data_IF_723137394311
#
_entry.id   IF_723137394311
#
_cell.length_a   1.000
_cell.length_b   1.000
_cell.length_c   1.000
_cell.angle_alpha   90.00
_cell.angle_beta   90.00
_cell.angle_gamma   90.00
#
_symmetry.space_group_name_H-M   'P 1'
#
loop_
_entity.id
_entity.type
_entity.pdbx_description
1 polymer ?
#
# COMPACT_ATOMS: atom_id res chain seq x y z
N UNK A 1 -16.87 25.35 -28.55
CA UNK A 1 -17.85 24.62 -26.87
C UNK A 1 -16.73 23.62 -26.99
N UNK A 2 -16.02 22.80 -28.00
CA UNK A 2 -14.86 21.83 -27.80
C UNK A 2 -13.70 21.42 -27.35
N UNK A 3 -12.96 22.73 -27.18
CA UNK A 3 -11.85 23.39 -27.22
C UNK A 3 -11.53 23.35 -25.55
N UNK A 4 -12.50 23.88 -24.53
CA UNK A 4 -12.51 23.85 -23.34
C UNK A 4 -12.60 22.39 -22.28
N UNK A 5 -13.45 21.77 -22.89
CA UNK A 5 -13.58 20.51 -22.28
C UNK A 5 -12.38 19.73 -23.07
N UNK A 6 -11.96 19.54 -23.84
CA UNK A 6 -10.57 19.19 -24.05
C UNK A 6 -9.15 19.36 -23.01
N UNK A 7 -8.82 20.46 -22.59
CA UNK A 7 -8.57 21.09 -21.87
C UNK A 7 -8.38 20.70 -20.34
N UNK A 8 -9.34 20.65 -20.33
CA UNK A 8 -9.61 20.30 -18.97
C UNK A 8 -9.62 18.92 -18.77
N UNK A 9 -10.35 17.69 -19.87
CA UNK A 9 -9.77 16.44 -19.72
C UNK A 9 -8.03 16.35 -20.07
N UNK A 10 -7.74 16.99 -20.44
CA UNK A 10 -6.02 16.91 -20.36
C UNK A 10 -5.46 16.93 -19.04
N UNK A 11 -5.56 18.18 -18.42
CA UNK A 11 -5.47 18.67 -16.91
C UNK A 11 -6.31 17.78 -16.06
N UNK A 12 -7.14 16.99 -16.31
CA UNK A 12 -7.54 15.60 -15.19
C UNK A 12 -6.42 14.52 -15.55
N UNK A 13 -6.05 13.92 -16.51
CA UNK A 13 -5.35 12.94 -16.54
C UNK A 13 -3.78 13.12 -16.23
N UNK A 14 -3.20 14.30 -16.75
CA UNK A 14 -1.94 14.85 -15.97
C UNK A 14 -2.05 14.70 -14.07
N UNK A 15 -2.94 15.59 -13.83
CA UNK A 15 -3.17 15.33 -12.48
C UNK A 15 -3.19 13.87 -11.77
N UNK A 16 -3.95 12.95 -12.66
CA UNK A 16 -4.28 11.35 -12.41
C UNK A 16 -2.83 11.08 -12.63
N UNK A 17 -1.86 11.47 -13.61
CA UNK A 17 -0.81 10.74 -13.59
C UNK A 17 0.68 11.47 -12.32
N UNK A 18 0.49 12.75 -12.36
CA UNK A 18 1.12 12.89 -11.00
C UNK A 18 1.03 12.56 -9.52
N UNK A 19 -0.45 12.12 -9.51
CA UNK A 19 -0.99 11.20 -8.34
C UNK A 19 -0.20 10.14 -8.25
N UNK A 20 -0.06 9.35 -9.70
CA UNK A 20 0.08 7.96 -9.90
C UNK A 20 1.87 7.85 -9.52
N UNK A 21 2.61 9.16 -10.38
CA UNK A 21 4.28 8.98 -9.69
C UNK A 21 4.20 9.47 -8.38
N UNK A 22 3.61 9.77 -7.77
CA UNK A 22 3.80 10.08 -5.96
C UNK A 22 3.15 8.92 -5.15
N UNK A 23 2.23 7.92 -5.82
CA UNK A 23 1.82 6.46 -5.43
C UNK A 23 3.00 5.95 -5.40
N UNK A 24 3.23 5.42 -6.72
CA UNK A 24 4.71 4.45 -7.08
C UNK A 24 5.97 5.42 -6.03
N UNK A 25 6.22 6.08 -6.11
CA UNK A 25 7.59 6.92 -5.26
C UNK A 25 7.04 6.35 -3.85
N UNK A 26 5.74 6.49 -3.35
CA UNK A 26 5.50 6.10 -1.92
C UNK A 26 6.01 4.31 -2.24
N UNK A 27 5.45 3.83 -2.61
CA UNK A 27 5.54 2.17 -2.75
C UNK A 27 7.04 1.58 -3.20
N UNK A 28 8.11 2.36 -4.04
CA UNK A 28 9.18 1.59 -3.80
C UNK A 28 9.50 2.54 -2.18
N UNK A 29 9.26 3.42 -1.54
CA UNK A 29 9.80 3.86 -0.39
C UNK A 29 9.31 3.07 0.40
N UNK A 30 8.50 2.17 0.10
CA UNK A 30 7.87 0.86 1.66
C UNK A 30 8.59 0.01 1.40
N UNK A 31 9.35 -0.38 -0.36
CA UNK A 31 9.89 -1.66 -0.36
C UNK A 31 11.52 -1.22 0.06
N UNK A 32 11.80 0.07 0.29
CA UNK A 32 13.29 0.50 0.99
C UNK A 32 13.22 -0.02 2.50
N UNK A 33 11.89 0.86 3.57
CA UNK A 33 11.77 0.42 4.18
C UNK A 33 11.41 -0.81 5.00
N UNK A 34 10.60 -1.68 4.35
CA UNK A 34 10.74 -3.02 4.44
C UNK A 34 12.22 -3.64 4.33
N UNK A 35 13.15 -3.19 3.51
CA UNK A 35 14.47 -3.58 3.54
C UNK A 35 15.32 -3.68 5.02
N UNK A 36 14.68 -2.30 5.48
CA UNK A 36 15.13 -2.19 7.48
C UNK A 36 14.41 -2.40 8.30
N UNK A 37 13.42 -3.55 7.92
CA UNK A 37 12.73 -4.15 9.05
C UNK A 37 11.77 -2.74 9.73
N UNK A 38 11.51 -1.96 9.08
CA UNK A 38 10.19 -0.89 9.81
C UNK A 38 9.25 -1.03 9.37
N UNK A 39 8.36 -1.91 10.05
CA UNK A 39 7.16 -2.49 9.56
C UNK A 39 6.18 -0.78 10.17
N UNK A 40 6.11 -0.41 11.06
CA UNK A 40 5.50 0.82 11.57
C UNK A 40 5.57 2.00 10.25
N UNK A 41 7.28 2.50 9.89
CA UNK A 41 7.31 3.17 8.40
C UNK A 41 6.48 3.21 7.59
N UNK A 42 6.34 1.91 7.25
CA UNK A 42 5.79 1.12 6.11
C UNK A 42 4.35 1.32 6.14
N UNK A 43 3.40 1.11 7.03
CA UNK A 43 2.13 1.37 7.55
C UNK A 43 1.95 2.49 7.60
N UNK A 44 2.42 3.45 7.61
CA UNK A 44 2.29 5.06 7.71
C UNK A 44 2.36 5.50 6.15
N UNK A 45 3.29 5.10 5.14
CA UNK A 45 3.32 5.25 3.68
C UNK A 45 2.05 4.53 3.60
N UNK A 46 1.53 3.05 3.91
CA UNK A 46 -0.07 2.96 3.24
C UNK A 46 -0.84 3.55 3.67
N UNK A 47 -0.83 4.65 4.66
CA UNK A 47 -2.07 5.23 4.66
C UNK A 47 -1.98 6.51 4.20
N UNK A 48 -0.38 6.96 3.57
CA UNK A 48 -0.93 8.22 3.03
C UNK A 48 -1.18 7.47 1.37
N UNK A 49 -1.06 5.92 1.31
CA UNK A 49 -1.35 5.49 -0.09
C UNK A 49 -2.60 5.52 -0.33
N UNK A 50 -3.43 4.87 0.80
CA UNK A 50 -5.07 5.15 0.72
C UNK A 50 -5.50 6.25 0.34
N UNK A 51 -4.78 7.47 0.91
CA UNK A 51 -5.38 9.19 0.57
C UNK A 51 -5.73 8.97 -0.89
N UNK A 52 -4.47 8.65 -1.42
CA UNK A 52 -4.03 8.72 -2.87
C UNK A 52 -4.65 8.14 -3.89
N UNK A 53 -5.08 6.77 -3.38
CA UNK A 53 -5.72 6.22 -4.22
C UNK A 53 -7.31 6.52 -4.32
N UNK A 54 -7.81 7.29 -2.99
CA UNK A 54 -9.38 7.47 -2.61
C UNK A 54 -9.68 8.80 -3.89
N UNK A 55 -7.90 9.73 -3.67
CA UNK A 55 -8.09 10.95 -4.40
C UNK A 55 -8.21 10.17 -6.36
N UNK A 56 -7.62 9.56 -6.65
CA UNK A 56 -7.36 8.67 -8.08
C UNK A 56 -8.59 8.08 -8.50
N UNK A 57 -9.66 7.53 -7.50
CA UNK A 57 -11.24 7.41 -7.98
C UNK A 57 -11.98 8.65 -7.37
N UNK A 58 -11.12 9.72 -6.97
CA UNK A 58 -12.11 10.64 -7.22
C UNK A 58 -12.17 11.54 -8.50
N UNK A 59 -10.85 11.62 -9.24
CA UNK A 59 -10.05 11.91 -10.59
C UNK A 59 -10.83 10.90 -11.85
N UNK A 60 -10.74 9.82 -11.74
CA UNK A 60 -11.50 8.66 -12.59
C UNK A 60 -12.99 9.32 -13.19
N UNK A 61 -13.65 9.62 -11.99
CA UNK A 61 -15.20 10.00 -11.55
C UNK A 61 -15.74 11.49 -12.21
N UNK A 62 -14.36 12.75 -12.57
CA UNK A 62 -14.64 13.42 -13.63
C UNK A 62 -14.56 12.77 -15.04
N UNK A 63 -13.05 12.23 -15.15
CA UNK A 63 -12.93 12.04 -16.28
C UNK A 63 -13.80 11.27 -16.88
N UNK A 64 -14.71 10.55 -16.41
CA UNK A 64 -15.47 9.68 -16.86
C UNK A 64 -16.66 10.47 -17.18
N UNK A 65 -16.84 11.28 -16.59
CA UNK A 65 -17.95 12.70 -16.99
C UNK A 65 -17.74 13.42 -17.75
N UNK A 66 -16.66 13.95 -18.31
CA UNK A 66 -15.55 14.50 -19.44
C UNK A 66 -15.56 13.86 -20.69
N UNK A 67 -15.43 13.07 -20.41
CA UNK A 67 -14.94 11.83 -21.35
C UNK A 67 -15.86 11.85 -22.60
N UNK A 68 -17.18 12.07 -22.01
CA UNK A 68 -18.09 11.66 -23.25
C UNK A 68 -18.29 12.61 -24.67
N UNK A 69 -18.25 12.51 -25.36
CA UNK A 69 -18.68 13.59 -26.89
C UNK A 69 -17.18 14.31 -26.98
N UNK A 70 -15.84 13.98 -26.49
CA UNK A 70 -15.18 14.45 -26.46
C UNK A 70 -14.06 13.83 -27.94
N UNK A 71 -13.54 14.36 -28.83
CA UNK A 71 -13.18 13.67 -29.61
C UNK A 71 -11.52 13.45 -29.36
N UNK A 72 -11.04 12.35 -29.64
CA UNK A 72 -10.16 11.54 -29.84
C UNK A 72 -8.68 12.49 -30.56
N UNK A 73 -8.15 12.89 -29.72
CA UNK A 73 -6.75 13.64 -30.50
C UNK A 73 -6.10 12.97 -30.59
N UNK A 74 -4.27 13.45 -31.13
CA UNK A 74 -3.19 12.73 -30.80
C UNK A 74 -2.76 13.25 -29.36
N UNK A 75 -2.85 14.26 -28.88
CA UNK A 75 -2.51 14.69 -27.68
C UNK A 75 -3.11 14.14 -26.60
N UNK A 76 -4.52 13.68 -26.51
CA UNK A 76 -5.11 12.42 -25.23
C UNK A 76 -4.87 11.43 -25.60
N UNK A 77 -4.77 11.07 -27.01
CA UNK A 77 -4.00 9.07 -26.91
C UNK A 77 -2.24 9.30 -26.51
N UNK A 78 -1.46 10.00 -26.91
CA UNK A 78 0.18 10.14 -25.65
C UNK A 78 -0.36 10.09 -24.33
N UNK A 79 -1.06 11.12 -24.39
CA UNK A 79 -0.90 11.28 -22.40
C UNK A 79 -1.85 9.72 -21.59
N UNK A 80 -2.80 9.34 -22.75
CA UNK A 80 -3.41 8.04 -22.17
C UNK A 80 -2.39 6.90 -22.13
N UNK A 81 -1.57 6.81 -23.16
CA UNK A 81 -0.39 5.59 -23.11
C UNK A 81 0.50 5.88 -21.98
N UNK A 82 1.25 7.07 -21.71
CA UNK A 82 1.81 7.99 -20.54
C UNK A 82 1.11 6.97 -19.01
N UNK A 83 -0.05 7.41 -19.01
CA UNK A 83 -1.16 6.73 -17.93
C UNK A 83 -1.03 5.28 -17.46
N UNK A 84 -1.45 4.57 -18.46
CA UNK A 84 -1.28 3.56 -18.74
C UNK A 84 0.31 2.79 -18.18
N UNK A 85 0.92 3.32 -18.70
CA UNK A 85 2.26 2.77 -19.00
C UNK A 85 2.66 3.02 -16.89
N UNK A 86 2.10 3.72 -16.26
CA UNK A 86 2.11 4.89 -14.71
C UNK A 86 0.97 3.24 -13.63
N UNK A 87 -0.21 3.26 -14.76
CA UNK A 87 -0.85 2.50 -13.86
C UNK A 87 -0.41 1.13 -13.62
N UNK A 88 0.52 0.25 -14.58
CA UNK A 88 1.09 -0.76 -14.68
C UNK A 88 1.83 -1.06 -14.14
N UNK A 89 3.10 0.05 -13.58
CA UNK A 89 3.93 0.27 -12.80
C UNK A 89 3.73 0.08 -11.84
N UNK A 90 3.05 0.97 -11.04
CA UNK A 90 2.46 0.71 -9.76
C UNK A 90 1.73 -0.75 -9.62
N UNK A 91 1.05 -0.74 -10.22
CA UNK A 91 0.34 -2.29 -9.90
C UNK A 91 1.86 -3.22 -10.04
N UNK A 92 2.56 -3.21 -10.74
CA UNK A 92 3.63 -4.33 -10.58
C UNK A 92 4.66 -3.91 -9.13
N UNK A 93 4.76 -2.68 -8.61
CA UNK A 93 4.90 -2.33 -7.41
C UNK A 93 3.85 -2.86 -6.36
N UNK A 94 3.01 -2.09 -6.65
CA UNK A 94 1.99 -2.95 -5.21
C UNK A 94 1.93 -4.57 -5.07
N UNK A 95 1.99 -5.44 -6.34
CA UNK A 95 2.27 -6.67 -5.77
C UNK A 95 3.43 -7.20 -5.21
N UNK A 96 4.23 -6.46 -4.91
CA UNK A 96 5.78 -6.92 -4.70
C UNK A 96 6.07 -6.10 -3.28
N UNK A 97 5.43 -5.31 -2.97
CA UNK A 97 4.87 -4.62 -1.67
C UNK A 97 3.92 -5.49 -0.93
N UNK A 98 3.07 -6.02 -1.07
CA UNK A 98 2.23 -6.97 -0.67
C UNK A 98 2.61 -8.00 -0.33
N UNK A 99 3.53 -8.94 -1.60
CA UNK A 99 4.22 -10.15 -1.49
C UNK A 99 5.44 -9.93 -0.16
N UNK A 100 5.64 -8.96 0.06
CA UNK A 100 7.09 -8.45 1.17
C UNK A 100 6.54 -8.38 2.51
N UNK A 101 5.26 -7.82 2.15
CA UNK A 101 4.32 -7.17 3.62
C UNK A 101 4.05 -8.97 4.01
N UNK A 102 3.21 -10.02 3.55
CA UNK A 102 2.97 -11.23 3.55
C UNK A 102 4.03 -11.98 4.54
N UNK A 103 5.36 -11.67 3.82
CA UNK A 103 6.11 -12.29 4.43
C UNK A 103 6.87 -12.02 5.67
N UNK A 104 6.66 -10.50 6.28
CA UNK A 104 7.32 -10.08 7.59
C UNK A 104 6.13 -10.30 8.13
N UNK A 105 4.84 -10.14 7.58
CA UNK A 105 3.75 -10.66 9.08
C UNK A 105 3.87 -12.18 9.21
N UNK A 106 4.50 -13.02 8.73
CA UNK A 106 4.60 -14.07 8.79
C UNK A 106 5.48 -14.61 9.86
N UNK A 107 6.68 -13.68 9.48
CA UNK A 107 7.73 -14.06 10.56
C UNK A 107 7.11 -13.76 11.65
N UNK A 108 6.58 -12.27 12.06
CA UNK A 108 6.38 -11.88 13.29
C UNK A 108 5.05 -12.93 14.41
N UNK A 109 4.33 -13.34 13.28
CA UNK A 109 3.87 -14.48 13.78
C UNK A 109 4.42 -15.54 14.67
N UNK A 110 5.23 -16.01 13.65
CA UNK A 110 6.21 -17.11 13.98
C UNK A 110 6.78 -16.34 15.62
N UNK A 111 7.61 -15.50 15.97
CA UNK A 111 7.98 -14.91 16.76
C UNK A 111 7.17 -14.54 17.61
N UNK A 112 5.66 -13.88 17.71
CA UNK A 112 5.17 -13.52 18.72
C UNK A 112 4.53 -15.37 19.39
N UNK A 113 4.44 -16.15 18.43
CA UNK A 113 4.11 -18.08 18.88
C UNK A 113 4.84 -18.29 19.90
N UNK A 114 6.02 -18.18 19.11
CA UNK A 114 7.46 -18.37 20.47
C UNK A 114 7.43 -17.72 21.52
N UNK A 115 7.37 -16.09 21.90
CA UNK A 115 7.01 -15.73 22.98
C UNK A 115 6.42 -15.87 23.70
N UNK A 116 4.89 -16.54 23.15
CA UNK A 116 3.74 -16.73 24.15
C UNK A 116 4.06 -18.49 24.87
N UNK A 117 4.70 -19.14 23.86
CA UNK A 117 5.20 -20.65 24.71
C UNK A 117 6.07 -20.42 25.19
N UNK A 118 6.85 -19.73 25.40
CA UNK A 118 7.95 -19.58 26.32
C UNK A 118 7.13 -18.85 28.11
N UNK A 119 6.31 -17.83 27.68
CA UNK A 119 5.82 -17.26 28.56
C UNK A 119 4.26 -18.60 29.26
N UNK A 120 4.03 -18.97 28.53
CA UNK A 120 3.10 -20.38 28.63
C UNK A 120 3.79 -21.19 29.88
N UNK A 121 5.02 -21.67 29.40
CA UNK A 121 6.03 -22.67 30.04
C UNK A 121 6.53 -22.17 31.40
N UNK A 122 7.02 -21.05 31.06
CA UNK A 122 6.83 -19.90 32.56
C UNK A 122 6.03 -20.28 33.75
N UNK A 123 5.01 -19.83 33.40
CA UNK A 123 3.74 -19.53 34.22
C UNK A 123 3.27 -21.20 34.80
N UNK A 124 3.71 -22.11 33.88
CA UNK A 124 3.66 -23.58 34.31
C UNK A 124 4.43 -23.87 35.52
N UNK A 125 5.53 -23.95 34.91
CA UNK A 125 6.64 -24.36 35.82
C UNK A 125 6.60 -22.85 37.26
N UNK A 126 6.61 -21.83 36.79
CA UNK A 126 6.22 -21.32 37.99
C UNK A 126 5.27 -21.56 39.81
N UNK A 127 4.03 -22.61 38.67
CA UNK A 127 2.86 -22.85 39.26
C UNK A 127 3.49 -24.17 40.10
N UNK A 128 4.49 -24.91 39.37
CA UNK A 128 4.85 -26.12 39.69
C UNK A 128 5.87 -25.74 41.10
N UNK A 129 6.56 -25.17 40.61
CA UNK A 129 7.82 -24.40 41.78
C UNK A 129 7.04 -23.87 43.03
N UNK A 130 5.42 -23.90 42.96
CA UNK A 130 5.10 -22.90 44.33
C UNK A 130 4.45 -24.35 44.71
N UNK A 131 4.02 -25.37 44.02
CA UNK A 131 3.58 -26.89 44.22
C UNK A 131 4.50 -27.72 45.20
N UNK A 132 5.98 -27.64 44.71
CA UNK A 132 6.66 -28.51 45.83
C UNK A 132 7.27 -27.25 46.95
N UNK A 133 7.32 -26.37 47.17
CA UNK A 133 7.17 -25.48 48.63
C UNK A 133 6.22 -25.66 49.95
N UNK A 134 5.03 -26.26 48.81
CA UNK A 134 3.94 -26.86 49.40
C UNK A 134 3.84 -28.31 49.46
N UNK A 135 4.53 -29.20 49.54
CA UNK A 135 4.79 -30.49 49.96
C UNK A 135 5.83 -30.68 51.13
N UNK A 136 5.11 -31.29 52.29
CA UNK A 136 5.40 -31.23 53.31
C UNK A 136 6.80 -32.10 53.90
N UNK A 137 6.99 -31.81 54.87
CA UNK A 137 8.14 -32.95 56.20
C UNK A 137 7.37 -34.18 55.74
#
# INVERSE_FOLDING_TARGET
MNHDSNRNLIALYEEKISLLDQLISNQRRQMEVFGFGDGEGAAKIEDANLKLVDHLCSVDRKIEKLSEGVPQTLELIEIAERLFQKLEESRTLHSQVEERMRKILKEYQKELNQVQVGIQLKRHLHLRQDFWKTGTC
#
